data_IF_182111095317
#
_entry.id   IF_182111095317
#
_cell.length_a   1.000
_cell.length_b   1.000
_cell.length_c   1.000
_cell.angle_alpha   90.00
_cell.angle_beta   90.00
_cell.angle_gamma   90.00
#
_symmetry.space_group_name_H-M   'P 1'
#
loop_
_entity.id
_entity.type
_entity.pdbx_description
1 polymer ?
#
# COMPACT_ATOMS: atom_id res chain seq x y z
N UNK A 1 16.97 11.80 0.37
CA UNK A 1 16.27 10.95 0.64
C UNK A 1 14.98 11.18 0.67
N UNK A 2 14.73 9.81 -0.73
CA UNK A 2 13.23 10.10 -1.32
C UNK A 2 12.05 9.52 -0.38
N UNK A 3 11.20 9.83 0.34
CA UNK A 3 10.34 9.19 1.00
C UNK A 3 8.79 8.31 -0.23
N UNK A 4 8.94 6.75 -0.11
CA UNK A 4 8.05 6.08 -0.82
C UNK A 4 7.18 5.68 -0.02
N UNK A 5 5.55 6.26 -0.77
CA UNK A 5 4.64 5.40 0.20
C UNK A 5 3.74 4.22 -0.75
N UNK A 6 3.29 3.68 -0.48
CA UNK A 6 2.43 2.37 -0.95
C UNK A 6 1.43 2.51 -0.73
N UNK A 7 0.07 2.78 -1.14
CA UNK A 7 -1.33 2.52 -0.89
C UNK A 7 -1.86 0.94 -1.41
N UNK A 8 -2.14 0.09 -0.67
CA UNK A 8 -2.86 -0.92 -1.34
C UNK A 8 -4.30 -0.73 -1.52
N UNK A 9 -5.08 -0.88 -2.33
CA UNK A 9 -6.23 -1.17 -2.00
C UNK A 9 -6.93 -2.63 -2.14
N UNK A 10 -7.63 -3.01 -0.92
CA UNK A 10 -8.02 -4.13 -0.60
C UNK A 10 -9.79 -3.47 -0.64
N UNK A 11 -10.53 -5.36 -0.88
CA UNK A 11 -11.70 -5.09 -1.38
C UNK A 11 -12.37 -4.97 0.19
N UNK A 12 -12.00 -6.04 1.28
CA UNK A 12 -12.67 -5.74 2.19
C UNK A 12 -11.60 -6.86 3.59
N UNK A 13 -11.64 -6.87 5.04
CA UNK A 13 -10.92 -7.08 5.41
C UNK A 13 -11.31 -8.45 5.32
N UNK A 14 -10.21 -9.64 5.88
CA UNK A 14 -9.83 -10.89 5.71
C UNK A 14 -10.28 -11.17 7.06
N UNK A 15 -10.96 -12.25 7.82
CA UNK A 15 -10.89 -12.47 9.46
C UNK A 15 -9.68 -13.89 9.05
N UNK A 16 -9.29 -13.57 10.31
CA UNK A 16 -7.92 -14.95 11.00
C UNK A 16 -7.79 -14.53 12.06
N UNK A 17 -7.35 -14.84 12.87
CA UNK A 17 -6.98 -14.92 14.23
C UNK A 17 -5.55 -15.49 14.59
N UNK A 18 -4.90 -15.31 16.05
CA UNK A 18 -3.55 -15.87 16.20
C UNK A 18 -3.50 -17.28 16.13
N UNK A 19 -4.82 -17.75 16.40
CA UNK A 19 -5.19 -19.34 16.36
C UNK A 19 -4.62 -19.67 14.73
N UNK A 20 -5.26 -19.41 13.83
CA UNK A 20 -5.29 -19.91 12.58
C UNK A 20 -3.50 -19.36 12.31
N UNK A 21 -2.76 -18.57 12.80
CA UNK A 21 -1.92 -18.60 12.10
C UNK A 21 -0.74 -19.38 13.42
N UNK A 22 -1.42 -19.40 14.57
CA UNK A 22 -0.30 -20.76 15.24
C UNK A 22 -0.18 -21.89 14.85
N UNK A 23 -1.86 -22.42 13.56
CA UNK A 23 -1.67 -23.82 13.03
C UNK A 23 -1.92 -23.66 11.42
N UNK A 24 -0.66 -22.40 11.31
CA UNK A 24 -0.69 -22.81 9.29
C UNK A 24 -1.59 -22.53 8.70
N UNK A 25 -3.06 -22.14 9.46
CA UNK A 25 -4.13 -22.28 8.81
C UNK A 25 -4.72 -20.74 8.31
N UNK A 26 -3.82 -19.75 7.83
CA UNK A 26 -3.76 -18.38 7.90
C UNK A 26 -4.08 -18.37 6.24
N UNK A 27 -5.36 -17.43 6.15
CA UNK A 27 -6.08 -17.40 4.60
C UNK A 27 -5.08 -16.69 3.62
N UNK A 28 -4.95 -17.61 2.48
CA UNK A 28 -4.54 -17.09 1.53
C UNK A 28 -3.78 -15.62 1.00
N UNK A 29 -5.09 -14.56 1.15
CA UNK A 29 -4.71 -13.42 1.29
C UNK A 29 -3.82 -12.87 2.07
N UNK A 30 -3.78 -13.12 3.53
CA UNK A 30 -3.06 -12.66 4.44
C UNK A 30 -2.12 -13.15 4.13
N UNK A 31 -1.47 -13.96 3.75
CA UNK A 31 -0.09 -14.72 3.09
C UNK A 31 0.22 -13.17 1.46
N UNK A 32 -0.64 -13.05 1.04
CA UNK A 32 -0.06 -11.78 0.16
C UNK A 32 0.22 -10.85 0.76
N UNK A 33 -0.56 -10.27 1.78
CA UNK A 33 -0.46 -8.90 2.44
C UNK A 33 1.20 -9.01 3.18
N UNK A 34 1.12 -10.13 3.88
CA UNK A 34 2.58 -10.05 4.53
C UNK A 34 3.51 -10.18 3.45
N UNK A 35 3.65 -11.04 2.35
CA UNK A 35 4.49 -10.49 1.17
C UNK A 35 4.45 -9.16 0.94
N UNK A 36 3.46 -8.30 0.66
CA UNK A 36 3.38 -6.97 0.54
C UNK A 36 4.22 -6.14 1.51
N UNK A 37 3.80 -6.66 2.63
CA UNK A 37 4.67 -6.05 3.86
C UNK A 37 6.13 -6.30 3.87
N UNK A 38 6.48 -7.45 3.68
CA UNK A 38 8.11 -7.90 3.67
C UNK A 38 8.69 -6.63 2.34
N UNK A 39 7.91 -7.09 1.25
CA UNK A 39 8.99 -6.48 -0.04
C UNK A 39 8.80 -4.88 -0.24
N UNK A 40 7.78 -4.09 1.03
CA UNK A 40 7.93 -2.90 1.27
C UNK A 40 9.06 -2.55 2.00
N UNK A 41 9.11 -3.29 3.14
CA UNK A 41 9.73 -3.06 4.36
C UNK A 41 11.29 -3.65 4.39
N UNK A 42 11.32 -5.05 4.23
CA UNK A 42 12.42 -5.88 4.69
C UNK A 42 13.86 -5.95 3.57
N UNK A 43 14.99 -5.49 4.37
CA UNK A 43 15.91 -5.93 3.46
C UNK A 43 16.87 -6.83 4.36
N UNK A 44 17.92 -7.22 3.44
CA UNK A 44 19.14 -8.81 3.84
C UNK A 44 19.02 -8.52 6.10
N UNK A 45 19.70 -7.17 6.29
CA UNK A 45 20.00 -6.55 7.30
C UNK A 45 19.33 -5.43 8.25
N UNK A 46 18.45 -5.47 7.50
CA UNK A 46 17.49 -3.84 8.05
C UNK A 46 16.22 -3.62 7.46
N UNK A 47 15.53 -2.59 7.80
CA UNK A 47 14.37 -2.44 7.31
C UNK A 47 14.73 -0.62 6.58
N UNK A 48 13.65 -0.91 5.48
CA UNK A 48 13.03 0.49 4.54
C UNK A 48 12.65 1.61 5.68
N UNK A 49 13.77 2.49 6.37
CA UNK A 49 12.88 3.61 6.99
C UNK A 49 12.38 3.99 6.32
N UNK A 50 12.51 4.84 5.21
CA UNK A 50 12.16 5.30 4.06
C UNK A 50 10.26 5.28 3.34
N UNK A 51 9.97 3.95 3.35
CA UNK A 51 9.24 3.39 2.72
C UNK A 51 8.00 3.46 3.70
N UNK A 52 6.90 4.02 3.31
CA UNK A 52 5.80 3.77 4.04
C UNK A 52 4.51 3.09 3.76
N UNK A 53 3.22 2.01 4.15
CA UNK A 53 2.62 0.92 3.54
C UNK A 53 1.18 1.28 4.47
N UNK A 54 0.49 2.22 3.32
CA UNK A 54 -1.20 2.16 3.39
C UNK A 54 -2.19 1.12 2.75
N UNK A 55 -2.72 0.38 3.67
CA UNK A 55 -3.84 -0.65 3.75
C UNK A 55 -5.15 -0.02 3.90
N UNK A 56 -5.77 0.08 2.64
CA UNK A 56 -7.19 0.67 2.84
C UNK A 56 -8.42 -0.26 2.34
N UNK A 57 -8.86 -1.19 3.48
CA UNK A 57 -10.13 -2.46 2.96
C UNK A 57 -11.14 -1.15 3.28
N UNK A 58 -11.95 -1.40 1.68
CA UNK A 58 -12.76 -0.55 0.82
C UNK A 58 -14.21 -0.92 1.73
N UNK A 59 -14.53 -1.96 1.66
CA UNK A 59 -16.12 -1.92 1.94
C UNK A 59 -16.02 -1.84 3.40
N UNK A 60 -15.08 -1.97 4.47
CA UNK A 60 -14.80 -1.61 5.82
C UNK A 60 -14.58 -0.53 6.58
N UNK A 61 -14.19 0.78 4.80
CA UNK A 61 -13.47 1.86 5.33
C UNK A 61 -12.69 2.00 6.36
N UNK A 62 -11.63 1.02 6.68
CA UNK A 62 -10.57 0.79 7.82
C UNK A 62 -9.50 1.32 6.41
N UNK A 63 -8.64 2.07 7.54
CA UNK A 63 -7.33 2.04 6.55
C UNK A 63 -6.26 1.91 8.23
N UNK A 64 -5.13 1.35 7.27
CA UNK A 64 -3.87 0.67 8.52
C UNK A 64 -2.72 1.50 7.78
N UNK A 65 -1.90 2.30 8.60
CA UNK A 65 -0.55 2.94 8.04
C UNK A 65 0.41 2.24 8.78
N UNK A 66 1.52 1.62 8.07
CA UNK A 66 2.69 1.57 8.71
C UNK A 66 3.48 2.43 8.61
N UNK A 67 4.54 2.86 9.25
CA UNK A 67 5.65 4.13 8.94
C UNK A 67 6.68 3.50 8.79
N UNK A 68 7.87 3.39 8.13
CA UNK A 68 8.96 2.50 8.41
C UNK A 68 10.25 3.20 9.11
N UNK A 69 9.94 4.32 9.57
CA UNK A 69 10.96 5.16 10.27
C UNK A 69 10.79 4.46 11.82
N UNK A 70 9.47 4.56 11.74
CA UNK A 70 9.10 4.10 13.22
C UNK A 70 8.55 2.25 13.90
N UNK A 71 8.21 1.45 13.11
CA UNK A 71 8.45 0.25 12.88
C UNK A 71 9.17 -0.54 13.54
N UNK A 72 8.66 -1.27 14.84
CA UNK A 72 9.92 -1.84 15.55
C UNK A 72 8.92 -3.40 15.38
N UNK A 73 9.90 -4.52 15.78
CA UNK A 73 9.26 -6.00 15.59
C UNK A 73 8.81 -6.81 14.72
N UNK A 74 8.68 -6.30 13.46
CA UNK A 74 8.68 -6.47 12.29
C UNK A 74 9.77 -7.52 11.91
N UNK A 75 9.16 -8.62 11.68
CA UNK A 75 10.41 -9.81 11.29
C UNK A 75 9.93 -9.79 9.83
N UNK A 76 11.09 -10.49 9.02
CA UNK A 76 10.94 -11.19 7.95
C UNK A 76 9.83 -12.04 7.35
N UNK A 77 10.06 -12.98 8.88
CA UNK A 77 8.71 -13.88 8.01
C UNK A 77 7.19 -13.52 8.56
N UNK A 78 6.31 -14.45 7.64
CA UNK A 78 4.93 -14.01 7.30
C UNK A 78 4.34 -13.98 8.81
N UNK A 79 4.57 -15.13 10.27
CA UNK A 79 3.85 -15.16 11.46
C UNK A 79 3.87 -14.18 12.10
N UNK A 80 5.26 -13.27 12.16
CA UNK A 80 5.45 -11.55 12.81
C UNK A 80 4.67 -10.90 12.43
N UNK A 81 4.64 -10.89 10.79
CA UNK A 81 3.84 -9.66 9.86
C UNK A 81 2.54 -10.17 10.19
N UNK A 82 1.53 -11.38 10.54
CA UNK A 82 0.55 -11.74 10.08
C UNK A 82 0.24 -11.26 11.71
N UNK A 83 1.03 -10.97 12.52
CA UNK A 83 0.63 -11.21 14.22
C UNK A 83 0.42 -9.36 14.29
N UNK A 84 1.64 -8.71 13.68
CA UNK A 84 1.31 -7.39 13.72
C UNK A 84 -0.20 -7.30 13.09
N UNK A 85 -0.48 -7.06 11.96
CA UNK A 85 -1.46 -7.36 11.31
C UNK A 85 -2.55 -7.42 11.88
N UNK A 86 -2.75 -8.42 12.74
CA UNK A 86 -4.09 -8.84 13.60
C UNK A 86 -4.07 -7.96 14.73
N UNK A 87 -2.74 -7.34 15.06
CA UNK A 87 -3.17 -6.49 16.22
C UNK A 87 -3.88 -5.21 16.01
N UNK A 88 -3.52 -4.82 15.03
CA UNK A 88 -4.28 -3.57 13.76
C UNK A 88 -5.05 -3.64 13.46
N UNK A 89 -6.16 -4.91 12.90
CA UNK A 89 -7.65 -5.34 12.69
C UNK A 89 -8.15 -4.96 14.05
N UNK A 90 -7.61 -6.27 14.87
CA UNK A 90 -8.14 -6.05 16.15
C UNK A 90 -8.37 -4.92 16.77
N UNK A 91 -7.09 -4.41 17.03
CA UNK A 91 -7.41 -2.30 17.47
C UNK A 91 -8.72 -1.58 16.43
N UNK A 92 -8.54 -1.48 15.11
CA UNK A 92 -9.60 -0.89 14.72
C UNK A 92 -11.16 -1.44 14.86
N UNK A 93 -11.55 -2.74 15.07
CA UNK A 93 -12.73 -3.28 15.47
C UNK A 93 -13.27 -2.91 17.07
N UNK A 94 -12.06 -2.79 17.50
CA UNK A 94 -12.55 -2.25 19.13
C UNK A 94 -13.03 -1.27 19.51
N UNK A 95 -12.44 -0.37 18.31
CA UNK A 95 -12.20 1.38 18.61
C UNK A 95 -12.82 1.68 17.55
N UNK A 96 -12.76 1.77 16.58
CA UNK A 96 -13.49 2.37 15.05
C UNK A 96 -12.92 3.80 15.30
N UNK A 97 -11.13 3.74 15.28
CA UNK A 97 -11.37 5.47 15.89
C UNK A 97 -11.66 6.22 14.79
N UNK A 98 -11.85 7.53 14.82
CA UNK A 98 -11.96 8.81 13.92
C UNK A 98 -10.91 9.57 13.34
N UNK A 99 -9.68 9.24 13.89
CA UNK A 99 -8.33 10.03 13.94
C UNK A 99 -7.14 8.51 13.89
N UNK A 100 -6.25 9.03 13.28
CA UNK A 100 -4.71 7.98 13.35
C UNK A 100 -4.85 7.41 14.75
N UNK A 101 -5.30 6.07 15.07
CA UNK A 101 -4.99 5.79 16.24
C UNK A 101 -3.86 4.89 16.52
N UNK A 102 -2.78 4.83 17.12
CA UNK A 102 -1.60 3.87 17.63
C UNK A 102 -2.25 2.23 17.59
N UNK A 103 -1.49 1.37 17.33
CA UNK A 103 -1.98 -0.14 17.23
C UNK A 103 -0.69 -1.16 18.34
N UNK A 104 0.38 -0.58 17.50
CA UNK A 104 2.08 -0.98 17.86
C UNK A 104 2.81 -0.11 17.19
N UNK A 105 4.33 -0.35 17.48
CA UNK A 105 5.12 0.86 17.08
C UNK A 105 5.61 0.78 15.65
N UNK A 106 4.96 1.89 15.02
CA UNK A 106 4.65 2.55 13.68
C UNK A 106 3.82 2.03 12.93
N UNK A 107 2.61 1.55 13.39
CA UNK A 107 0.99 0.70 13.06
C UNK A 107 0.27 1.50 13.30
N UNK A 108 -0.42 2.16 12.84
CA UNK A 108 -1.78 3.27 13.29
C UNK A 108 -2.79 2.52 12.46
N UNK A 109 -4.25 2.96 13.00
CA UNK A 109 -5.16 2.18 12.03
C UNK A 109 -6.29 3.83 12.19
N UNK A 110 -7.33 3.55 11.47
CA UNK A 110 -8.39 4.99 11.72
C UNK A 110 -9.11 4.34 10.19
N UNK A 111 -10.72 5.03 10.98
CA UNK A 111 -12.15 4.18 10.25
C UNK A 111 -12.35 6.17 9.63
N UNK A 112 -12.41 5.89 8.26
CA UNK A 112 -13.04 7.23 7.48
C UNK A 112 -14.70 6.63 6.94
N UNK A 113 -15.16 8.23 7.33
CA UNK A 113 -16.44 8.08 6.93
C UNK A 113 -16.64 7.22 4.75
N UNK A 114 -15.89 7.77 4.50
CA UNK A 114 -15.77 7.06 2.60
C UNK A 114 -14.17 7.31 2.19
N UNK A 115 -14.05 6.58 1.13
CA UNK A 115 -12.34 6.75 0.67
C UNK A 115 -11.96 7.81 0.47
N UNK A 116 -12.66 9.03 -0.26
CA UNK A 116 -12.24 10.21 -0.70
C UNK A 116 -11.87 10.87 0.96
N UNK A 117 -12.19 10.97 2.22
CA UNK A 117 -12.03 11.65 2.97
C UNK A 117 -10.29 10.58 3.64
N UNK A 118 -10.26 9.28 3.43
CA UNK A 118 -9.03 8.77 3.34
C UNK A 118 -8.15 9.22 2.05
N UNK A 119 -8.33 9.68 1.32
CA UNK A 119 -7.13 10.14 -0.02
C UNK A 119 -7.45 11.45 0.16
N UNK A 120 -7.76 12.80 0.87
CA UNK A 120 -7.79 13.91 1.59
C UNK A 120 -6.85 13.93 2.52
N UNK A 121 -7.10 12.77 4.00
CA UNK A 121 -6.41 12.46 4.64
C UNK A 121 -4.40 12.12 4.23
N UNK A 122 -4.27 11.44 3.73
CA UNK A 122 -3.20 10.63 3.32
C UNK A 122 -2.65 11.66 1.97
N UNK A 123 -3.05 12.69 0.74
CA UNK A 123 -2.49 13.03 -0.01
C UNK A 123 -2.76 14.99 -0.02
N UNK A 124 -3.49 15.02 0.64
CA UNK A 124 -4.07 16.36 1.13
C UNK A 124 -2.65 17.44 1.69
N UNK A 125 -1.74 16.68 2.16
CA UNK A 125 -0.69 17.71 2.77
C UNK A 125 0.42 16.94 2.67
N UNK A 126 0.51 16.23 1.69
CA UNK A 126 1.82 15.60 0.45
C UNK A 126 2.33 16.13 -0.73
N UNK A 127 3.09 17.00 -1.21
CA UNK A 127 3.98 17.84 -2.35
C UNK A 127 4.14 15.64 -2.70
N UNK A 128 3.27 15.18 -3.23
CA UNK A 128 3.64 13.65 -3.89
C UNK A 128 2.84 13.06 -5.11
N UNK A 129 3.82 12.73 -6.31
CA UNK A 129 3.49 12.28 -7.64
C UNK A 129 2.92 11.19 -7.32
N UNK A 130 1.30 11.33 -7.61
CA UNK A 130 0.72 10.24 -7.65
C UNK A 130 1.08 8.90 -8.65
N UNK A 131 1.18 7.91 -8.46
CA UNK A 131 1.38 7.06 -9.69
C UNK A 131 0.69 5.28 -9.61
N UNK A 132 -0.57 5.86 -10.49
CA UNK A 132 -1.58 4.59 -9.99
C UNK A 132 -1.16 3.71 -10.95
N UNK A 133 -0.91 2.09 -10.23
CA UNK A 133 -0.54 1.00 -11.00
C UNK A 133 -1.73 0.24 -11.09
N UNK A 134 -1.82 -0.37 -12.46
CA UNK A 134 -3.65 -0.77 -12.78
C UNK A 134 -3.23 -1.83 -12.38
N UNK A 135 -4.22 -2.53 -12.05
CA UNK A 135 -5.02 -3.71 -12.09
C UNK A 135 -5.30 -4.40 -13.32
N UNK A 136 -4.50 -4.97 -13.97
CA UNK A 136 -4.75 -5.35 -15.69
C UNK A 136 -5.21 -6.43 -15.49
N UNK A 137 -6.16 -7.44 -16.10
CA UNK A 137 -6.09 -8.88 -16.18
C UNK A 137 -6.85 -8.05 -17.48
N UNK A 138 -7.07 -7.48 -18.46
CA UNK A 138 -7.91 -7.05 -19.63
C UNK A 138 -7.13 -5.51 -20.64
N UNK A 139 -6.11 -5.78 -21.16
CA UNK A 139 -5.53 -5.18 -22.43
C UNK A 139 -6.12 -4.13 -22.82
N UNK A 140 -7.28 -3.91 -22.90
CA UNK A 140 -7.97 -3.38 -24.44
C UNK A 140 -8.48 -1.48 -23.97
N UNK A 141 -7.99 -1.22 -22.80
CA UNK A 141 -7.66 0.23 -22.51
C UNK A 141 -6.92 0.54 -21.74
N UNK A 142 -5.55 1.20 -21.76
CA UNK A 142 -4.36 1.42 -21.32
C UNK A 142 -4.62 2.72 -21.33
N UNK A 143 -4.28 3.57 -20.55
CA UNK A 143 -3.45 5.05 -20.69
C UNK A 143 -2.23 4.77 -21.35
N UNK A 144 -1.96 6.19 -21.39
CA UNK A 144 -0.06 5.99 -21.90
C UNK A 144 0.36 5.38 -20.94
N UNK A 145 1.35 4.71 -21.23
CA UNK A 145 2.44 3.85 -20.08
C UNK A 145 3.00 4.50 -20.04
N UNK A 146 3.51 5.33 -19.09
CA UNK A 146 5.29 5.69 -18.78
C UNK A 146 5.54 4.89 -18.15
N UNK A 147 7.29 4.31 -18.83
CA UNK A 147 8.09 3.58 -18.11
C UNK A 147 7.89 4.00 -16.98
N UNK A 148 8.35 3.04 -15.62
CA UNK A 148 9.02 3.64 -14.28
C UNK A 148 9.81 4.68 -14.43
N UNK A 149 11.17 4.32 -15.50
CA UNK A 149 12.24 5.14 -15.66
C UNK A 149 11.70 6.30 -16.02
N UNK A 150 11.24 6.63 -16.91
CA UNK A 150 10.86 8.22 -17.37
C UNK A 150 9.69 8.93 -16.06
N UNK A 151 8.94 8.17 -15.51
CA UNK A 151 8.14 9.05 -14.38
C UNK A 151 9.04 9.25 -13.01
N UNK A 152 10.27 8.99 -12.82
CA UNK A 152 11.47 8.94 -12.04
C UNK A 152 12.50 10.43 -12.41
N UNK A 153 12.24 10.07 -14.10
CA UNK A 153 13.26 11.30 -14.37
C UNK A 153 12.39 12.56 -14.41
N UNK A 154 11.37 12.02 -14.74
CA UNK A 154 10.57 13.46 -14.78
C UNK A 154 9.72 14.28 -13.40
N UNK A 155 10.20 13.39 -12.84
CA UNK A 155 9.55 13.35 -11.08
C UNK A 155 10.59 14.56 -10.33
N UNK A 156 9.90 16.12 -10.26
CA UNK A 156 10.78 17.03 -9.62
C UNK A 156 10.22 16.21 -7.80
N UNK A 157 9.23 15.29 -7.75
CA UNK A 157 8.24 15.59 -6.27
C UNK A 157 9.79 15.10 -5.20
N UNK A 158 9.69 15.48 -4.20
CA UNK A 158 10.71 14.49 -2.88
C UNK A 158 9.92 13.77 -2.56
N UNK A 159 8.65 13.02 -2.49
CA UNK A 159 7.63 11.60 -2.62
C UNK A 159 7.14 11.20 -3.55
N UNK A 160 7.18 10.19 -3.61
CA UNK A 160 6.77 8.94 -4.34
C UNK A 160 5.61 8.22 -3.63
N UNK A 161 4.89 8.46 -4.59
CA UNK A 161 3.42 7.33 -4.05
C UNK A 161 2.68 6.71 -5.02
N UNK A 162 2.84 5.51 -4.34
CA UNK A 162 2.58 4.39 -5.42
C UNK A 162 0.98 3.69 -5.02
N UNK A 163 -0.41 3.93 -6.04
CA UNK A 163 -1.14 2.82 -5.52
C UNK A 163 -1.29 1.92 -6.06
N UNK A 164 -1.37 1.15 -5.75
CA UNK A 164 -1.77 -0.21 -5.79
C UNK A 164 -3.16 -1.46 -5.29
N UNK A 165 -4.21 -1.42 -6.67
CA UNK A 165 -5.47 -2.23 -6.46
C UNK A 165 -5.27 -3.62 -6.43
N UNK A 166 -5.68 -4.08 -5.20
CA UNK A 166 -5.92 -6.02 -5.62
C UNK A 166 -6.98 -6.25 -5.97
N UNK A 167 -7.76 -5.45 -5.89
CA UNK A 167 -9.31 -5.53 -6.71
C UNK A 167 -9.67 -4.73 -7.74
N UNK A 168 -10.75 -5.26 -8.60
CA UNK A 168 -10.78 -4.35 -9.72
C UNK A 168 -11.93 -3.22 -9.28
N UNK A 169 -10.66 -2.39 -8.78
CA UNK A 169 -11.85 -0.28 -8.19
C UNK A 169 -12.48 0.03 -9.45
N UNK A 170 -12.23 -0.15 -10.52
CA UNK A 170 -12.65 0.59 -11.60
C UNK A 170 -14.15 -0.18 -11.89
N UNK A 171 -14.18 -1.33 -12.03
CA UNK A 171 -15.60 -1.83 -12.27
C UNK A 171 -16.40 -1.83 -11.47
N UNK A 172 -16.02 -2.20 -9.71
CA UNK A 172 -16.86 -1.61 -9.14
C UNK A 172 -17.53 -0.23 -8.38
N UNK A 173 -16.03 0.80 -8.81
CA UNK A 173 -16.39 2.14 -8.96
C UNK A 173 -15.67 2.91 -9.77
N UNK A 174 -16.53 2.91 -11.06
CA UNK A 174 -16.57 3.42 -11.74
C UNK A 174 -15.91 5.22 -12.51
N UNK A 175 -16.45 6.03 -11.10
CA UNK A 175 -15.89 7.22 -10.94
C UNK A 175 -14.86 7.27 -9.97
N UNK A 176 -13.92 6.16 -9.50
CA UNK A 176 -12.34 6.61 -8.13
C UNK A 176 -11.60 7.26 -9.19
N UNK A 177 -11.32 6.33 -10.88
CA UNK A 177 -10.07 7.30 -11.57
C UNK A 177 -10.33 8.88 -11.47
N UNK A 178 -11.90 9.19 -11.95
CA UNK A 178 -12.09 10.70 -12.11
C UNK A 178 -11.97 11.48 -10.97
N UNK A 179 -12.57 11.02 -9.64
CA UNK A 179 -12.30 11.23 -8.47
C UNK A 179 -10.80 11.54 -7.93
N UNK A 180 -10.23 10.32 -7.83
CA UNK A 180 -8.61 10.57 -7.90
C UNK A 180 -7.67 11.68 -8.35
N UNK A 181 -8.11 11.77 -9.52
CA UNK A 181 -7.77 12.89 -10.64
C UNK A 181 -8.04 14.21 -10.27
N UNK A 182 -9.30 14.96 -9.34
CA UNK A 182 -10.29 15.15 -8.90
C UNK A 182 -9.35 15.76 -7.85
N UNK A 183 -8.67 15.23 -7.19
CA UNK A 183 -8.00 15.00 -5.73
C UNK A 183 -6.53 15.20 -5.87
N UNK A 184 -5.54 14.86 -6.89
CA UNK A 184 -4.62 14.65 -7.04
C UNK A 184 -3.82 14.82 -8.60
N UNK A 185 -3.30 15.63 -8.58
CA UNK A 185 -2.39 16.09 -10.40
C UNK A 185 -1.38 16.66 -10.01
N UNK A 186 -0.08 15.85 -10.49
CA UNK A 186 -0.75 15.18 -11.44
C UNK A 186 -0.96 13.41 -11.29
N UNK A 187 -1.72 12.80 -12.05
CA UNK A 187 -1.98 11.29 -11.85
C UNK A 187 -1.12 10.83 -13.05
N UNK A 188 -0.35 9.74 -12.62
CA UNK A 188 0.22 9.07 -14.09
C UNK A 188 0.27 7.56 -13.60
N UNK A 189 -0.19 6.63 -14.52
CA UNK A 189 -0.36 5.61 -15.19
C UNK A 189 0.75 4.61 -15.60
N UNK A 190 1.15 3.32 -14.45
CA UNK A 190 1.65 2.76 -14.64
C UNK A 190 1.47 0.92 -14.38
N UNK A 191 1.73 0.45 -15.67
CA UNK A 191 1.55 -1.12 -16.05
C UNK A 191 2.58 -1.68 -16.17
N UNK A 192 2.91 -2.66 -15.17
CA UNK A 192 3.70 -3.75 -14.95
C UNK A 192 3.15 -4.93 -16.40
N UNK A 193 3.58 -5.60 -17.64
CA UNK A 193 2.42 -6.58 -18.13
C UNK A 193 3.23 -7.96 -18.35
N UNK A 194 4.47 -7.99 -17.33
CA UNK A 194 5.05 -8.98 -16.85
C UNK A 194 4.83 -9.47 -15.14
N UNK A 195 4.16 -8.59 -14.81
CA UNK A 195 4.41 -9.23 -12.89
C UNK A 195 2.78 -9.12 -12.83
N UNK A 196 2.18 -10.04 -12.18
CA UNK A 196 0.78 -10.04 -11.69
C UNK A 196 0.91 -9.80 -10.34
N UNK A 197 1.87 -9.71 -9.45
CA UNK A 197 1.60 -10.32 -8.19
C UNK A 197 1.57 -9.05 -7.60
N UNK A 198 1.10 -8.31 -6.81
CA UNK A 198 0.77 -7.15 -6.40
C UNK A 198 2.58 -6.73 -5.08
N UNK A 199 3.04 -7.63 -4.71
CA UNK A 199 3.85 -7.61 -3.81
C UNK A 199 5.49 -7.75 -4.99
N UNK A 200 5.02 -8.14 -5.75
CA UNK A 200 6.38 -8.23 -7.20
C UNK A 200 6.44 -6.97 -8.05
N UNK A 201 5.58 -6.10 -8.03
CA UNK A 201 5.48 -4.87 -8.66
C UNK A 201 6.38 -3.82 -7.90
N UNK A 202 5.89 -4.14 -6.44
CA UNK A 202 6.56 -3.60 -5.48
C UNK A 202 7.95 -3.87 -4.86
N UNK A 203 8.51 -5.00 -5.18
CA UNK A 203 9.77 -5.21 -4.89
C UNK A 203 10.82 -4.91 -6.27
N UNK A 204 10.16 -4.49 -7.65
CA UNK A 204 10.63 -3.93 -8.52
C UNK A 204 10.43 -2.52 -8.61
N UNK A 205 10.08 -2.40 -8.26
CA UNK A 205 9.53 -0.37 -7.97
C UNK A 205 10.89 -0.39 -6.74
N UNK A 206 10.98 -1.14 -6.20
CA UNK A 206 11.98 -0.97 -4.79
C UNK A 206 13.55 -1.08 -5.14
N UNK A 207 13.53 -1.99 -6.05
CA UNK A 207 14.90 -2.59 -7.06
C UNK A 207 15.06 -1.40 -7.46
N UNK A 208 14.56 -0.48 -8.55
CA UNK A 208 14.62 0.19 -9.22
C UNK A 208 14.88 1.37 -8.75
N UNK A 209 14.40 1.97 -7.62
CA UNK A 209 14.52 2.94 -7.33
C UNK A 209 16.29 3.00 -6.28
N UNK A 210 16.31 1.71 -5.19
CA UNK A 210 17.89 1.46 -4.96
C UNK A 210 18.95 1.99 -6.36
N UNK A 211 18.35 1.24 -6.97
CA UNK A 211 19.83 0.99 -8.36
C UNK A 211 19.73 3.06 -8.92
N UNK A 212 18.51 3.50 -8.66
CA UNK A 212 18.88 5.19 -8.39
C UNK A 212 19.87 5.67 -7.85
N UNK A 213 19.47 5.13 -6.42
CA UNK A 213 20.84 5.95 -5.44
C UNK A 213 22.06 5.22 -5.29
N UNK A 214 22.39 4.03 -5.83
CA UNK A 214 23.68 3.54 -6.28
C UNK A 214 24.52 3.93 -7.25
N UNK A 215 24.21 5.09 -7.85
CA UNK A 215 24.55 5.74 -9.32
C UNK A 215 24.99 7.45 -8.91
#
# INVERSE_FOLDING_TARGET
>A
MIVVDFLILLKSIINYTKKDIDRGETPQKIYTLCSIIRETFCLSYSIRKTNNLYLYFFDDHCAIKLIGSELRFLGSDERSQALLLNKAIDKFRERKPDRWMHSTPGIFVNYFKSYEFMLKDIFESQQASLIFIEYSNNTNKRPKNSSLKTILIESDYPNLFFLVPIFNITEENPGFIGELNSIIHPLTFLAFPNLHKPQDKILYINFYLDSLELN
#
